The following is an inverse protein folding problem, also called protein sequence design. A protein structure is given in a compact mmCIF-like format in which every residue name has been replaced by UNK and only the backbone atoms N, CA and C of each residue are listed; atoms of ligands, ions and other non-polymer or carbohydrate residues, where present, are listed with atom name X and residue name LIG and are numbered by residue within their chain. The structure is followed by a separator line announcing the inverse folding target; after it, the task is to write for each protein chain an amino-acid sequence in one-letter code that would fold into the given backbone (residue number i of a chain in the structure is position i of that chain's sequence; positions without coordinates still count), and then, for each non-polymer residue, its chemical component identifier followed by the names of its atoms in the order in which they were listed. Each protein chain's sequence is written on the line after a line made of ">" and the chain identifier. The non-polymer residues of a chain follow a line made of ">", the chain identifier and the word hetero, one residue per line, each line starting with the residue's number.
data_IF_480130114590
#
_entry.id   IF_480130114590
#
_cell.length_a   1.000
_cell.length_b   1.000
_cell.length_c   1.000
_cell.angle_alpha   90.00
_cell.angle_beta   90.00
_cell.angle_gamma   90.00
#
_symmetry.space_group_name_H-M   'P 1'
#
loop_
_entity.id
_entity.type
_entity.pdbx_description
1 polymer ?
#
# COMPACT_ATOMS: atom_id res chain seq x y z
N UNK A 1 9.77 -16.73 28.93
CA UNK A 1 8.43 -15.74 29.40
C UNK A 1 8.49 -14.09 28.56
N UNK A 2 9.65 -13.19 28.99
CA UNK A 2 9.81 -12.32 28.33
C UNK A 2 10.14 -12.22 26.99
N UNK A 3 10.88 -13.41 26.10
CA UNK A 3 11.60 -12.89 25.41
C UNK A 3 10.67 -13.66 24.12
N UNK A 4 9.91 -14.49 24.45
CA UNK A 4 8.71 -14.52 24.10
C UNK A 4 7.65 -13.94 23.42
N UNK A 5 7.37 -13.27 24.37
CA UNK A 5 6.09 -12.65 24.47
C UNK A 5 6.41 -10.88 23.34
N UNK A 6 8.13 -10.68 23.49
CA UNK A 6 8.77 -9.83 22.59
C UNK A 6 8.54 -10.34 21.20
N UNK A 7 8.88 -11.49 21.14
CA UNK A 7 8.46 -11.88 19.90
C UNK A 7 7.58 -11.98 19.43
N UNK A 8 6.41 -12.31 19.85
CA UNK A 8 5.20 -12.48 19.32
C UNK A 8 4.42 -10.78 19.36
N UNK A 9 4.49 -9.95 20.26
CA UNK A 9 4.12 -8.68 19.97
C UNK A 9 4.85 -7.53 18.62
N UNK A 10 6.16 -7.91 18.79
CA UNK A 10 6.91 -7.63 17.22
C UNK A 10 6.39 -8.17 15.93
N UNK A 11 6.04 -9.13 16.12
CA UNK A 11 5.83 -10.31 14.84
C UNK A 11 3.99 -9.81 14.42
N UNK A 12 3.28 -9.54 15.96
CA UNK A 12 1.66 -9.68 15.66
C UNK A 12 1.68 -7.97 14.99
N UNK A 13 2.54 -6.96 15.95
CA UNK A 13 2.65 -5.40 14.97
C UNK A 13 3.27 -5.24 13.49
N UNK A 14 4.10 -6.13 13.25
CA UNK A 14 4.60 -6.36 11.94
C UNK A 14 4.01 -6.83 10.65
N UNK A 15 3.01 -7.60 11.41
CA UNK A 15 2.01 -8.26 10.78
C UNK A 15 0.65 -7.13 10.50
N UNK A 16 0.38 -6.50 11.28
CA UNK A 16 -0.29 -5.37 11.35
C UNK A 16 0.11 -4.04 10.53
N UNK A 17 1.36 -3.37 10.48
CA UNK A 17 2.07 -2.44 9.58
C UNK A 17 1.66 -3.34 8.14
N UNK A 18 1.86 -4.20 7.88
CA UNK A 18 1.74 -4.50 6.90
C UNK A 18 0.49 -4.67 6.01
N UNK A 19 -0.32 -4.99 6.58
CA UNK A 19 -2.01 -4.72 6.32
C UNK A 19 -2.29 -3.64 6.21
N UNK A 20 -1.71 -2.67 7.09
CA UNK A 20 -2.12 -0.89 6.73
C UNK A 20 -1.63 -0.49 5.63
N UNK A 21 -0.34 -0.18 5.05
CA UNK A 21 0.95 -0.45 4.28
C UNK A 21 -0.08 -1.11 2.77
N UNK A 22 -0.41 -2.45 2.76
CA UNK A 22 -1.42 -2.68 1.80
C UNK A 22 -2.80 -2.24 1.31
N UNK A 23 -3.41 -1.61 2.84
CA UNK A 23 -4.55 -0.80 2.61
C UNK A 23 -4.67 0.62 2.13
N UNK A 24 -3.72 0.96 2.70
CA UNK A 24 -2.97 2.55 2.39
C UNK A 24 -2.80 2.64 0.33
N UNK A 25 -1.64 1.67 0.08
CA UNK A 25 -1.67 1.56 -1.32
C UNK A 25 -2.65 1.68 -2.54
N UNK A 26 -3.78 1.06 -1.34
CA UNK A 26 -5.12 1.00 -2.59
C UNK A 26 -6.13 2.24 -2.85
N UNK A 27 -5.42 3.48 -1.73
CA UNK A 27 -6.22 4.97 -1.81
C UNK A 27 -5.28 5.61 -2.87
N UNK A 28 -4.20 5.46 -2.98
CA UNK A 28 -3.35 5.97 -3.77
C UNK A 28 -3.14 5.55 -5.25
N UNK A 29 -3.82 4.59 -5.77
CA UNK A 29 -4.49 3.74 -7.03
C UNK A 29 -3.06 2.96 -7.79
N UNK A 30 -2.42 2.75 -6.27
CA UNK A 30 -0.77 1.44 -6.16
C UNK A 30 -1.85 -0.12 -6.05
N UNK A 31 -1.34 -1.10 -6.63
CA UNK A 31 -1.05 -2.32 -5.69
C UNK A 31 -0.90 -2.73 -4.64
N UNK A 32 -2.39 -2.83 -3.93
CA UNK A 32 -2.31 -3.44 -2.83
C UNK A 32 -1.44 -4.54 -2.19
N UNK A 33 -1.63 -5.96 -2.99
CA UNK A 33 -0.85 -6.95 -2.97
C UNK A 33 1.18 -6.73 -2.89
N UNK A 34 0.88 -6.10 -3.67
CA UNK A 34 2.39 -5.67 -4.16
C UNK A 34 3.42 -5.55 -2.65
N UNK A 35 2.85 -4.13 -2.35
CA UNK A 35 2.76 -3.21 -1.06
C UNK A 35 2.85 -3.44 0.30
N UNK A 36 1.66 -4.51 0.23
CA UNK A 36 1.47 -5.62 1.19
C UNK A 36 2.75 -6.61 1.80
N UNK A 37 3.07 -7.06 0.31
CA UNK A 37 4.18 -8.18 0.14
C UNK A 37 5.73 -7.25 1.36
N UNK A 38 5.46 -6.19 0.10
CA UNK A 38 7.05 -5.61 0.26
C UNK A 38 7.03 -5.06 1.79
N UNK A 39 5.71 -4.55 2.01
CA UNK A 39 5.98 -4.30 4.11
C UNK A 39 6.18 -5.69 4.53
N UNK A 40 5.47 -6.54 4.47
CA UNK A 40 5.48 -7.60 4.75
C UNK A 40 7.31 -8.20 4.96
N UNK A 41 8.28 -8.36 3.81
CA UNK A 41 9.18 -8.74 3.76
C UNK A 41 10.21 -7.92 4.30
N UNK A 42 9.99 -6.27 4.03
CA UNK A 42 11.21 -5.67 4.22
C UNK A 42 10.85 -5.10 5.51
N UNK A 43 9.85 -4.75 6.04
CA UNK A 43 9.01 -4.23 7.60
C UNK A 43 8.59 -2.88 7.41
N UNK A 44 8.67 -1.91 8.15
CA UNK A 44 8.36 -0.17 8.40
C UNK A 44 9.29 0.03 6.99
N UNK A 45 10.03 0.11 6.82
CA UNK A 45 11.00 0.47 5.38
C UNK A 45 10.15 0.59 4.60
N UNK A 46 9.25 -0.47 4.21
CA UNK A 46 8.48 -0.57 2.68
C UNK A 46 7.70 0.79 3.13
N UNK A 47 6.79 0.40 4.37
CA UNK A 47 6.02 1.54 4.68
C UNK A 47 6.09 2.77 4.64
N UNK A 48 7.26 2.97 4.99
CA UNK A 48 8.08 4.58 4.89
C UNK A 48 8.43 5.01 3.19
N UNK A 49 8.78 4.01 2.37
CA UNK A 49 8.81 4.03 0.85
C UNK A 49 7.20 4.46 0.46
N UNK A 50 6.58 3.72 0.39
CA UNK A 50 5.11 4.06 0.38
C UNK A 50 4.50 5.60 0.39
N UNK A 51 4.76 5.79 2.35
CA UNK A 51 4.24 7.28 2.12
C UNK A 51 4.98 8.13 1.97
N UNK A 52 6.40 8.42 1.28
CA UNK A 52 7.32 9.31 0.55
C UNK A 52 6.64 9.05 -0.93
N UNK A 53 6.16 8.27 -1.53
CA UNK A 53 6.22 8.00 -2.84
C UNK A 53 4.67 9.23 -3.42
N UNK A 54 5.20 9.74 -3.98
CA UNK A 54 3.43 10.24 -4.69
C UNK A 54 2.57 8.85 -5.37
N UNK A 55 1.44 9.55 -5.08
CA UNK A 55 0.27 8.74 -5.69
C UNK A 55 0.22 8.34 -7.52
N UNK A 56 -0.04 7.70 -7.65
CA UNK A 56 0.04 7.36 -9.43
C UNK A 56 -1.26 8.11 -9.64
N UNK A 57 -1.41 9.43 -10.81
CA UNK A 57 -2.11 10.27 -11.02
C UNK A 57 -2.24 8.97 -12.27
N UNK A 58 -4.00 9.14 -12.06
CA UNK A 58 -4.66 8.01 -13.15
C UNK A 58 -4.56 9.18 -14.21
N UNK A 59 -4.23 8.82 -15.49
CA UNK A 59 -4.20 9.70 -16.51
C UNK A 59 -5.77 10.22 -16.93
N UNK A 60 -6.10 11.55 -17.58
CA UNK A 60 -7.76 11.67 -17.08
C UNK A 60 -7.88 10.41 -18.53
N UNK A 61 -9.29 10.07 -18.56
CA UNK A 61 -9.43 9.11 -19.65
C UNK A 61 -10.18 10.03 -20.62
N UNK A 62 -9.98 10.11 -21.87
CA UNK A 62 -10.17 10.96 -22.84
C UNK A 62 -11.39 10.62 -23.20
N UNK A 63 -12.39 11.40 -22.86
CA UNK A 63 -14.02 10.86 -23.05
C UNK A 63 -14.16 11.05 -24.30
N UNK A 64 -14.09 10.22 -25.42
CA UNK A 64 -14.28 10.53 -26.58
C UNK A 64 -15.80 11.40 -26.94
N UNK A 65 -15.64 12.86 -27.35
CA UNK A 65 -16.45 13.26 -27.39
C UNK A 65 -17.45 12.49 -28.70
N UNK A 66 -18.58 12.41 -28.30
CA UNK A 66 -19.65 11.89 -29.11
C UNK A 66 -19.88 13.37 -29.52
N UNK A 67 -19.61 13.44 -30.38
CA UNK A 67 -20.22 14.31 -31.75
C UNK A 67 -20.86 14.16 -32.05
N UNK A 68 -21.98 15.33 -31.94
CA UNK A 68 -23.72 14.59 -31.94
C UNK A 68 -23.14 14.66 -33.79
N UNK A 69 -23.22 13.41 -34.48
CA UNK A 69 -23.54 13.58 -35.91
C UNK A 69 -25.04 13.79 -36.20
N UNK A 70 -25.20 15.33 -36.99
CA UNK A 70 -26.36 15.39 -37.68
C UNK A 70 -27.19 14.45 -38.29
#
# INVERSE_FOLDING_TARGET
>A
MTVEYLGTVVSSMWLTVAILAGGFARTRNRSAWAWFLLTLLFGPIAAFLLVVWPPVARAPRVQPSHSPAE
#
